data_IF_533421215345
#
_entry.id   IF_533421215345
#
_cell.length_a   1.000
_cell.length_b   1.000
_cell.length_c   1.000
_cell.angle_alpha   90.00
_cell.angle_beta   90.00
_cell.angle_gamma   90.00
#
_symmetry.space_group_name_H-M   'P 1'
#
loop_
_entity.id
_entity.type
_entity.pdbx_description
1 polymer ?
#
# COMPACT_ATOMS: atom_id res chain seq x y z
N UNK A 1 10.27 2.30 -12.61
CA UNK A 1 8.93 3.38 -12.55
C UNK A 1 7.82 2.97 -11.97
N UNK A 2 6.50 3.97 -11.02
CA UNK A 2 5.99 3.34 -10.43
C UNK A 2 4.87 4.32 -10.16
N UNK A 3 3.29 3.41 -9.73
CA UNK A 3 2.42 4.60 -9.77
C UNK A 3 2.36 4.86 -8.48
N UNK A 4 2.11 6.15 -7.98
CA UNK A 4 1.71 6.50 -6.65
C UNK A 4 0.23 7.43 -6.46
N UNK A 5 -0.34 6.45 -5.93
CA UNK A 5 -1.99 6.65 -5.73
C UNK A 5 -2.58 7.39 -4.16
N UNK A 6 -3.06 8.32 -4.65
CA UNK A 6 -4.10 8.37 -2.82
C UNK A 6 -4.81 6.87 -2.48
N UNK A 7 -4.72 6.69 -1.36
CA UNK A 7 -4.76 5.34 -1.08
C UNK A 7 -6.44 4.83 -1.10
N UNK A 8 -7.44 5.72 -1.08
CA UNK A 8 -8.91 5.58 -0.93
C UNK A 8 -9.33 5.52 -2.62
N UNK A 9 -8.79 5.72 -3.64
CA UNK A 9 -8.54 5.72 -5.01
C UNK A 9 -7.63 3.96 -5.62
N UNK A 10 -7.39 3.53 -5.08
CA UNK A 10 -6.83 2.36 -5.44
C UNK A 10 -8.02 0.92 -5.20
N UNK A 11 -8.02 0.44 -6.85
CA UNK A 11 -8.75 -0.26 -7.50
C UNK A 11 -8.24 -2.09 -6.92
N UNK A 12 -8.45 -3.14 -7.39
CA UNK A 12 -7.59 -4.39 -7.47
C UNK A 12 -7.02 -4.38 -9.02
N UNK A 13 -8.03 -3.93 -9.79
CA UNK A 13 -7.33 -3.92 -11.65
C UNK A 13 -6.16 -3.27 -11.40
N UNK A 14 -6.41 -2.45 -10.81
CA UNK A 14 -5.02 -1.14 -11.13
C UNK A 14 -3.33 -1.62 -10.47
N UNK A 15 -3.84 -2.37 -9.52
CA UNK A 15 -2.54 -3.91 -8.75
C UNK A 15 -2.37 -4.28 -10.08
N UNK A 16 -3.31 -5.07 -10.84
CA UNK A 16 -3.29 -6.13 -11.18
C UNK A 16 -2.13 -5.58 -12.91
N UNK A 17 -2.85 -4.60 -13.70
CA UNK A 17 -2.45 -4.05 -14.62
C UNK A 17 -0.56 -3.23 -14.40
N UNK A 18 -0.65 -2.92 -13.12
CA UNK A 18 0.90 -2.61 -12.56
C UNK A 18 1.61 -3.33 -12.49
N UNK A 19 1.40 -4.94 -12.13
CA UNK A 19 2.18 -6.42 -12.02
C UNK A 19 2.28 -6.22 -13.34
N UNK A 20 1.58 -6.58 -14.73
CA UNK A 20 1.51 -7.01 -16.08
C UNK A 20 2.60 -5.78 -16.46
N UNK A 21 2.57 -4.93 -15.90
CA UNK A 21 3.82 -3.79 -16.86
C UNK A 21 4.96 -3.53 -16.20
N UNK A 22 5.60 -4.52 -14.88
CA UNK A 22 6.46 -4.51 -13.92
C UNK A 22 6.84 -2.57 -13.27
N UNK A 23 5.55 -2.16 -12.73
CA UNK A 23 5.14 -1.14 -12.00
C UNK A 23 4.80 -1.22 -10.73
N UNK A 24 5.83 -0.54 -10.23
CA UNK A 24 5.40 -0.82 -8.22
C UNK A 24 4.10 0.14 -7.84
N UNK A 25 3.28 -0.16 -7.19
CA UNK A 25 2.21 0.78 -6.63
C UNK A 25 2.38 1.21 -5.64
N UNK A 26 2.49 2.15 -4.89
CA UNK A 26 3.08 3.09 -3.35
C UNK A 26 1.46 3.55 -3.28
N UNK A 27 1.39 4.19 -2.07
CA UNK A 27 -0.30 4.38 -1.89
C UNK A 27 0.32 5.58 -0.65
N UNK A 28 -0.38 6.68 -0.90
CA UNK A 28 -0.18 7.93 0.17
C UNK A 28 -1.43 8.46 0.56
N UNK A 29 -1.66 9.35 1.25
CA UNK A 29 -1.32 9.14 2.88
C UNK A 29 -1.84 8.75 3.92
N UNK A 30 -1.76 7.02 4.34
CA UNK A 30 -2.38 6.19 4.92
C UNK A 30 -2.24 6.37 6.73
N UNK A 31 -2.99 6.27 7.40
CA UNK A 31 -2.73 7.35 8.76
C UNK A 31 -3.30 6.32 9.84
N UNK A 32 -3.74 5.64 9.59
CA UNK A 32 -4.50 4.78 10.49
C UNK A 32 -4.25 3.12 10.24
N UNK A 33 -4.10 2.40 11.54
CA UNK A 33 -4.05 0.57 11.13
C UNK A 33 -4.57 0.06 10.34
N UNK A 34 -6.10 0.23 10.08
CA UNK A 34 -6.98 -0.65 9.26
C UNK A 34 -6.56 -0.31 7.98
N UNK A 35 -6.58 0.56 7.31
CA UNK A 35 -6.27 1.39 6.22
C UNK A 35 -4.74 1.01 5.53
N UNK A 36 -3.97 1.09 6.87
CA UNK A 36 -2.42 0.41 6.15
C UNK A 36 -2.62 -1.16 6.14
N UNK A 37 -3.27 -1.77 6.53
CA UNK A 37 -3.62 -3.42 6.66
C UNK A 37 -4.22 -4.18 5.42
N UNK A 38 -5.04 -2.85 5.13
CA UNK A 38 -6.43 -3.00 3.96
C UNK A 38 -5.09 -2.89 2.47
N UNK A 39 -4.62 -1.88 2.91
CA UNK A 39 -3.36 -1.56 1.74
C UNK A 39 -2.26 -2.80 1.40
N UNK A 40 -1.66 -3.05 2.71
CA UNK A 40 -0.86 -4.50 2.34
C UNK A 40 -1.77 -5.67 1.77
N UNK A 41 -2.95 -5.82 2.58
CA UNK A 41 -3.84 -6.58 1.75
C UNK A 41 -4.10 -6.57 0.45
N UNK A 42 -3.92 -5.65 -0.18
CA UNK A 42 -3.96 -5.25 -1.47
C UNK A 42 -2.73 -5.54 -2.23
N UNK A 43 -1.71 -5.84 -1.92
CA UNK A 43 -0.32 -6.36 -2.06
C UNK A 43 0.38 -4.84 -2.85
N UNK A 44 -0.14 -3.33 -2.32
CA UNK A 44 0.99 -2.32 -2.63
C UNK A 44 2.42 -2.74 -2.25
N UNK A 45 3.56 -1.88 -2.83
CA UNK A 45 4.61 -2.52 -2.77
C UNK A 45 5.24 -1.24 -1.46
N UNK A 46 4.48 -0.42 -1.19
CA UNK A 46 4.93 0.77 0.06
C UNK A 46 3.43 1.55 0.54
N UNK A 47 3.63 1.84 1.46
CA UNK A 47 2.56 2.95 2.29
C UNK A 47 3.34 3.83 2.89
N UNK A 48 2.86 5.15 2.08
CA UNK A 48 3.39 6.40 2.80
C UNK A 48 2.59 6.84 4.04
N UNK A 49 2.73 7.18 5.25
CA UNK A 49 2.06 7.42 6.37
C UNK A 49 2.90 8.62 7.00
N UNK A 50 2.32 9.68 7.74
CA UNK A 50 3.10 10.04 8.56
C UNK A 50 3.42 9.24 10.00
N UNK A 51 3.01 8.00 9.83
CA UNK A 51 3.30 7.34 11.44
C UNK A 51 3.89 5.90 11.08
N UNK A 52 5.23 6.50 10.63
CA UNK A 52 5.74 5.29 10.18
C UNK A 52 6.31 4.06 10.79
N UNK A 53 5.99 4.28 12.82
CA UNK A 53 6.08 3.31 13.66
C UNK A 53 5.07 1.99 13.23
N UNK A 54 3.82 2.68 13.39
CA UNK A 54 2.50 2.28 13.51
C UNK A 54 2.47 1.27 11.64
N UNK A 55 2.58 1.72 10.89
CA UNK A 55 3.14 1.12 9.41
C UNK A 55 4.13 0.15 9.96
N UNK A 56 5.42 0.14 10.27
CA UNK A 56 6.18 -1.27 10.47
C UNK A 56 5.45 -1.86 11.49
N UNK A 57 4.88 -1.37 12.72
CA UNK A 57 4.31 -2.48 13.36
C UNK A 57 3.00 -3.34 12.77
N UNK A 58 2.38 -2.65 11.70
CA UNK A 58 1.39 -3.88 10.68
C UNK A 58 2.08 -4.34 10.09
N UNK A 59 3.36 -4.25 9.65
CA UNK A 59 3.76 -5.43 8.44
C UNK A 59 4.13 -6.05 9.35
N UNK A 60 5.00 -6.27 10.49
CA UNK A 60 5.70 -6.92 11.28
C UNK A 60 4.59 -7.85 11.72
N UNK A 61 3.30 -7.58 12.35
CA UNK A 61 2.45 -8.32 12.89
C UNK A 61 1.53 -9.10 11.36
N UNK A 62 1.79 -9.05 10.18
CA UNK A 62 1.08 -9.57 9.36
C UNK A 62 2.18 -10.58 8.67
N UNK A 63 3.52 -10.53 9.32
CA UNK A 63 4.40 -11.37 8.68
C UNK A 63 4.10 -11.51 6.98
N UNK A 64 4.30 -10.49 6.61
CA UNK A 64 4.84 -10.42 4.74
C UNK A 64 5.93 -9.73 4.57
#
# INVERSE_FOLDING_TARGET
DGLHLEWCYLKPNVIKEAEEDNLFVNVWTVNNEENIKKMFFMNVNGVITDYPDLGVKVKQGMKI
#
